data_IF_302204604679
#
_entry.id   IF_302204604679
#
_cell.length_a   1.000
_cell.length_b   1.000
_cell.length_c   1.000
_cell.angle_alpha   90.00
_cell.angle_beta   90.00
_cell.angle_gamma   90.00
#
_symmetry.space_group_name_H-M   'P 1'
#
loop_
_entity.id
_entity.type
_entity.pdbx_description
1 polymer ?
#
# COMPACT_ATOMS: atom_id res chain seq x y z
N UNK A 1 2.57 -31.34 -14.66
CA UNK A 1 3.79 -31.77 -13.99
C UNK A 1 4.62 -30.48 -14.56
N UNK A 2 5.19 -29.74 -13.91
CA UNK A 2 6.63 -28.76 -14.13
C UNK A 2 7.65 -29.47 -14.57
N UNK A 3 7.79 -29.16 -15.86
CA UNK A 3 8.87 -29.78 -16.58
C UNK A 3 10.48 -29.57 -15.93
N UNK A 4 11.49 -31.23 -16.27
CA UNK A 4 12.52 -30.68 -15.51
C UNK A 4 13.70 -30.08 -16.12
N UNK A 5 14.15 -29.19 -15.01
CA UNK A 5 15.02 -28.74 -15.45
C UNK A 5 16.63 -28.75 -15.10
N UNK A 6 17.50 -28.91 -16.25
CA UNK A 6 18.73 -29.31 -15.71
C UNK A 6 19.87 -27.95 -15.39
N UNK A 7 18.74 -27.05 -15.08
CA UNK A 7 19.86 -25.84 -14.54
C UNK A 7 19.11 -25.41 -13.06
N UNK A 8 17.42 -25.99 -13.02
CA UNK A 8 17.60 -25.87 -11.62
C UNK A 8 16.42 -26.73 -11.10
N UNK A 9 16.29 -26.73 -9.68
CA UNK A 9 15.59 -27.61 -8.76
C UNK A 9 14.66 -26.83 -8.18
N UNK A 10 13.07 -26.94 -8.73
CA UNK A 10 12.10 -26.70 -8.01
C UNK A 10 11.28 -27.00 -6.85
N UNK A 11 11.29 -26.62 -5.93
CA UNK A 11 10.73 -26.66 -4.67
C UNK A 11 9.86 -25.77 -4.18
N UNK A 12 8.63 -26.64 -3.74
CA UNK A 12 7.28 -26.38 -2.82
C UNK A 12 7.06 -26.70 -1.66
N UNK A 13 7.75 -26.05 -1.17
CA UNK A 13 7.70 -26.40 0.76
C UNK A 13 5.86 -26.16 1.11
N UNK A 14 4.91 -25.38 0.78
CA UNK A 14 4.26 -25.56 1.19
C UNK A 14 2.90 -26.14 0.84
N UNK A 15 3.33 -26.42 -0.40
CA UNK A 15 2.35 -27.70 -1.03
C UNK A 15 2.88 -28.84 -0.90
N UNK A 16 3.96 -28.92 -0.45
CA UNK A 16 4.77 -30.95 -0.20
C UNK A 16 3.82 -30.89 1.44
N UNK A 17 4.35 -29.78 1.85
CA UNK A 17 3.65 -29.87 3.44
C UNK A 17 2.11 -29.84 3.81
N UNK A 18 1.79 -30.09 2.92
CA UNK A 18 0.06 -29.69 2.48
C UNK A 18 -0.74 -28.46 3.72
N UNK A 19 -0.29 -27.35 3.34
CA UNK A 19 -0.44 -26.56 3.99
C UNK A 19 -1.35 -25.24 3.26
N UNK A 20 -2.29 -24.98 3.47
CA UNK A 20 -3.40 -24.43 3.02
C UNK A 20 -3.43 -23.42 3.78
N UNK A 21 -3.55 -22.10 3.04
CA UNK A 21 -3.85 -20.55 3.58
C UNK A 21 -4.03 -20.47 5.46
N UNK A 22 -5.04 -21.15 5.78
CA UNK A 22 -5.13 -20.68 7.09
C UNK A 22 -4.17 -21.36 7.90
N UNK A 23 -3.42 -22.97 7.63
CA UNK A 23 -2.41 -22.98 8.48
C UNK A 23 -0.92 -22.08 8.44
N UNK A 24 -0.71 -21.42 7.14
CA UNK A 24 0.53 -20.17 6.66
C UNK A 24 -0.15 -19.00 7.84
N UNK A 25 -1.37 -19.11 8.36
CA UNK A 25 -1.89 -17.79 8.65
C UNK A 25 -1.20 -17.71 9.83
N UNK A 26 -1.86 -19.10 10.90
CA UNK A 26 -1.55 -19.26 12.06
C UNK A 26 0.04 -19.79 12.46
N UNK A 27 0.82 -20.46 11.27
CA UNK A 27 2.28 -20.38 11.58
C UNK A 27 3.01 -19.01 11.74
N UNK A 28 2.59 -17.71 11.13
CA UNK A 28 3.13 -16.41 11.00
C UNK A 28 2.77 -15.94 11.93
N UNK A 29 1.36 -16.07 12.67
CA UNK A 29 0.90 -15.83 14.20
C UNK A 29 1.75 -16.12 14.90
N UNK A 30 1.74 -17.55 15.61
CA UNK A 30 2.96 -17.98 16.46
C UNK A 30 4.37 -17.69 16.25
N UNK A 31 5.31 -17.81 14.70
CA UNK A 31 6.03 -16.79 14.68
C UNK A 31 6.45 -15.33 14.95
N UNK A 32 5.32 -14.10 15.53
CA UNK A 32 5.25 -13.10 16.32
C UNK A 32 5.69 -12.17 14.89
N UNK A 33 5.45 -12.17 13.38
CA UNK A 33 5.07 -11.41 12.78
C UNK A 33 3.74 -11.40 11.91
N UNK A 34 3.95 -10.47 11.51
CA UNK A 34 2.77 -9.76 10.30
C UNK A 34 3.43 -9.40 8.73
N UNK A 35 3.36 -10.87 7.65
CA UNK A 35 3.82 -10.09 6.57
C UNK A 35 2.58 -9.08 5.84
N UNK A 36 4.08 -8.12 5.29
CA UNK A 36 3.60 -7.09 4.63
C UNK A 36 2.40 -7.27 3.45
N UNK A 37 1.89 -6.32 2.99
CA UNK A 37 1.10 -6.62 1.53
C UNK A 37 2.10 -6.50 0.53
N UNK A 38 1.78 -8.04 -0.09
CA UNK A 38 2.61 -8.15 -1.37
C UNK A 38 3.04 -7.47 -2.53
N UNK A 39 2.06 -6.38 -2.33
CA UNK A 39 1.90 -4.98 -3.79
C UNK A 39 3.18 -4.17 -4.15
N UNK A 40 3.28 -4.37 -5.10
CA UNK A 40 4.40 -3.14 -5.51
C UNK A 40 3.83 -1.64 -5.25
N UNK A 41 5.21 -0.77 -4.44
CA UNK A 41 4.75 0.68 -4.10
C UNK A 41 4.09 1.71 -5.10
N UNK A 42 3.93 0.97 -6.58
CA UNK A 42 3.06 1.11 -7.46
C UNK A 42 2.16 1.12 -7.67
N UNK A 43 1.67 -0.05 -7.17
CA UNK A 43 0.30 -1.35 -7.58
C UNK A 43 -0.51 0.00 -8.20
N UNK A 44 -1.51 -0.13 -8.84
CA UNK A 44 -2.64 0.84 -9.52
C UNK A 44 -3.88 0.01 -8.77
N UNK A 45 -4.09 -0.77 -7.83
CA UNK A 45 -5.28 -1.46 -6.89
C UNK A 45 -4.87 -1.20 -5.41
N UNK A 46 -3.83 -0.47 -5.30
CA UNK A 46 -3.76 0.23 -3.60
C UNK A 46 -5.38 1.39 -3.56
N UNK A 47 -5.52 1.08 -2.28
CA UNK A 47 -6.69 1.99 -1.96
C UNK A 47 -6.00 3.21 -1.20
N UNK A 48 -6.77 3.86 -1.34
CA UNK A 48 -6.16 6.20 -1.24
C UNK A 48 -5.69 5.60 0.19
N UNK A 49 -6.03 5.02 1.18
CA UNK A 49 -5.64 4.91 2.91
C UNK A 49 -4.08 4.45 2.79
N UNK A 50 -3.94 3.30 1.64
CA UNK A 50 -2.53 2.67 1.39
C UNK A 50 -1.91 3.68 0.62
N UNK A 51 -2.09 4.23 -0.20
CA UNK A 51 -0.89 5.28 -1.09
C UNK A 51 -0.92 6.72 -0.11
N UNK A 52 -1.85 6.66 1.09
CA UNK A 52 -1.31 7.80 1.98
C UNK A 52 -0.35 7.37 2.88
N UNK A 53 -0.64 6.18 2.92
CA UNK A 53 0.41 6.22 4.31
C UNK A 53 1.79 5.25 4.01
N UNK A 54 1.73 5.21 2.86
CA UNK A 54 2.97 5.34 1.61
C UNK A 54 3.90 6.65 1.79
N UNK A 55 2.90 7.64 1.17
CA UNK A 55 3.46 8.64 1.55
C UNK A 55 4.03 8.87 2.72
N UNK A 56 3.17 9.19 3.72
CA UNK A 56 3.76 9.10 5.37
C UNK A 56 5.26 8.90 5.45
N UNK A 57 4.87 7.12 5.11
CA UNK A 57 5.89 6.22 6.12
C UNK A 57 7.05 6.00 4.84
N UNK A 58 7.07 6.37 3.47
CA UNK A 58 8.09 5.64 2.54
C UNK A 58 8.21 7.03 1.50
N UNK A 59 8.42 7.86 1.96
CA UNK A 59 8.04 9.25 0.88
C UNK A 59 8.70 8.96 -0.25
N UNK A 60 9.84 8.32 0.10
CA UNK A 60 11.01 8.21 -1.62
C UNK A 60 10.20 7.49 -2.19
N UNK A 61 9.28 6.04 -1.82
CA UNK A 61 9.08 5.02 -2.72
C UNK A 61 7.64 5.92 -3.35
N UNK A 62 7.14 6.48 -2.87
CA UNK A 62 5.73 7.43 -2.92
C UNK A 62 6.31 8.76 -4.19
N UNK A 63 7.56 9.11 -4.29
CA UNK A 63 7.83 10.22 -4.85
C UNK A 63 8.22 9.36 -6.27
N UNK A 64 9.05 8.53 -5.99
CA UNK A 64 9.09 7.23 -7.23
C UNK A 64 7.91 6.86 -8.02
N UNK A 65 6.94 6.83 -7.10
CA UNK A 65 5.44 6.30 -7.95
C UNK A 65 4.84 7.78 -8.56
N UNK A 66 4.68 8.64 -7.90
CA UNK A 66 4.79 9.91 -8.61
C UNK A 66 5.53 10.24 -10.18
N UNK A 67 6.49 9.86 -10.14
CA UNK A 67 7.45 10.41 -11.20
C UNK A 67 7.21 8.88 -12.43
N UNK A 68 6.93 7.85 -11.91
CA UNK A 68 6.44 6.87 -12.61
C UNK A 68 4.89 7.56 -13.39
N UNK A 69 4.27 7.96 -12.64
CA UNK A 69 3.15 8.71 -13.27
C UNK A 69 3.10 10.00 -13.52
N UNK A 70 4.20 10.82 -13.58
CA UNK A 70 4.10 11.95 -14.69
C UNK A 70 4.76 11.35 -15.46
N UNK A 71 5.95 10.79 -15.92
CA UNK A 71 6.63 10.48 -16.89
C UNK A 71 5.54 9.54 -18.17
N UNK A 72 4.71 8.97 -17.68
CA UNK A 72 3.60 8.29 -18.58
C UNK A 72 3.23 8.93 -19.96
N UNK A 73 3.30 8.72 -20.87
CA UNK A 73 2.70 9.28 -21.67
C UNK A 73 1.37 8.64 -22.12
N UNK A 74 0.56 8.53 -21.62
CA UNK A 74 -0.86 7.82 -21.82
C UNK A 74 -1.72 8.95 -22.92
N UNK A 75 -2.83 7.69 -23.52
CA UNK A 75 -3.30 7.33 -24.71
C UNK A 75 -4.85 7.98 -23.63
N UNK A 76 -4.64 6.97 -22.47
CA UNK A 76 -6.07 6.87 -21.17
C UNK A 76 -5.25 5.91 -20.63
N UNK A 77 -6.57 5.71 -18.94
CA UNK A 77 -6.34 5.14 -17.83
C UNK A 77 -5.10 5.91 -17.28
N UNK A 78 -4.94 6.85 -16.57
CA UNK A 78 -4.34 7.98 -15.32
C UNK A 78 -5.34 8.27 -14.23
N UNK A 79 -4.01 8.07 -12.95
CA UNK A 79 -2.53 7.82 -13.31
C UNK A 79 -2.53 7.11 -11.42
N UNK A 80 -2.10 5.75 -11.21
CA UNK A 80 -1.59 5.17 -10.88
C UNK A 80 -2.76 4.64 -9.35
N UNK A 81 -4.11 5.54 -10.07
CA UNK A 81 -5.24 5.00 -9.52
C UNK A 81 -6.14 4.56 -10.58
N UNK A 82 -5.50 4.47 -11.66
CA UNK A 82 -6.33 4.01 -12.70
C UNK A 82 -7.35 5.62 -13.59
N UNK A 83 -8.16 5.34 -13.14
CA UNK A 83 -8.57 6.73 -13.31
C UNK A 83 -9.11 8.05 -12.29
N UNK A 84 -7.99 8.28 -11.24
CA UNK A 84 -7.49 9.05 -10.81
C UNK A 84 -5.97 9.66 -10.47
N UNK A 85 -5.18 10.21 -10.13
CA UNK A 85 -4.08 10.57 -9.92
C UNK A 85 -3.40 10.20 -8.43
N UNK A 86 -2.65 9.62 -8.20
CA UNK A 86 -1.66 9.85 -6.70
C UNK A 86 -1.50 11.30 -6.28
N UNK A 87 -1.19 11.94 -7.28
CA UNK A 87 -0.15 13.09 -6.64
C UNK A 87 -1.23 13.96 -6.52
N UNK A 88 -2.36 13.77 -7.11
CA UNK A 88 -3.60 14.81 -6.90
C UNK A 88 -4.03 14.49 -5.44
N UNK A 89 -4.09 13.64 -5.04
CA UNK A 89 -4.95 12.82 -3.66
C UNK A 89 -3.68 13.31 -2.52
N UNK A 90 -2.66 13.11 -3.23
CA UNK A 90 -1.35 13.14 -1.99
C UNK A 90 -1.24 14.88 -1.61
N UNK A 91 -1.34 15.42 -2.28
CA UNK A 91 -1.19 16.76 -2.73
C UNK A 91 -2.93 17.11 -1.92
N UNK A 92 -3.76 16.59 -2.51
CA UNK A 92 -4.97 16.78 -1.42
C UNK A 92 -5.03 16.95 -0.11
N UNK A 93 -4.67 15.70 0.42
CA UNK A 93 -4.17 14.95 1.93
C UNK A 93 -3.59 16.37 2.94
N UNK A 94 -2.38 16.83 1.89
CA UNK A 94 -1.72 17.86 2.37
C UNK A 94 -1.92 19.34 2.81
N UNK A 95 -3.00 19.62 1.67
CA UNK A 95 -3.97 20.48 1.99
C UNK A 95 -4.44 20.35 3.58
N UNK A 96 -5.07 19.10 3.24
CA UNK A 96 -6.54 19.27 4.46
C UNK A 96 -6.12 19.76 5.56
N UNK A 97 -5.01 19.67 6.03
CA UNK A 97 -4.56 20.10 7.35
C UNK A 97 -4.41 21.41 7.65
N UNK A 98 -4.75 22.32 5.53
CA UNK A 98 -4.44 23.78 6.38
C UNK A 98 -5.50 24.76 6.23
N UNK A 99 -6.81 23.47 6.46
CA UNK A 99 -7.98 24.60 6.66
C UNK A 99 -7.85 25.08 7.91
N UNK A 100 -7.87 25.12 8.56
CA UNK A 100 -7.48 25.64 10.22
C UNK A 100 -5.80 25.61 10.45
N UNK A 101 -5.38 26.74 9.68
CA UNK A 101 -3.83 26.72 10.23
C UNK A 101 -3.32 27.66 11.51
N UNK A 102 -5.17 28.50 11.72
CA UNK A 102 -5.21 29.20 13.14
C UNK A 102 -6.12 28.89 14.39
N UNK A 103 -6.07 27.19 14.38
CA UNK A 103 -6.45 26.43 15.49
C UNK A 103 -5.15 26.54 16.63
N UNK A 104 -5.01 26.84 17.46
CA UNK A 104 -4.41 26.33 18.93
C UNK A 104 -5.24 25.54 19.79
N UNK A 105 -4.36 24.68 20.19
CA UNK A 105 -4.49 23.66 20.85
C UNK A 105 -5.41 22.40 20.85
N UNK A 106 -5.31 21.32 21.53
CA UNK A 106 -6.46 19.77 21.26
C UNK A 106 -8.00 20.09 21.47
N UNK A 107 -8.76 19.92 20.60
CA UNK A 107 -10.14 19.81 21.20
C UNK A 107 -10.28 18.90 22.23
N UNK A 108 -10.72 19.35 23.50
CA UNK A 108 -10.32 18.60 24.40
C UNK A 108 -12.35 18.07 23.92
N UNK A 109 -12.29 17.05 24.20
CA UNK A 109 -13.73 16.40 23.75
C UNK A 109 -14.22 16.43 25.15
N UNK A 110 -15.16 17.34 25.04
CA UNK A 110 -16.21 17.91 25.82
C UNK A 110 -17.38 16.83 25.55
N UNK A 111 -17.64 16.12 26.39
CA UNK A 111 -19.09 15.28 26.64
C UNK A 111 -19.99 16.56 26.93
N UNK A 112 -20.89 16.76 26.01
CA UNK A 112 -22.05 18.01 25.92
C UNK A 112 -23.64 16.89 26.38
N UNK A 113 -23.27 16.83 27.36
CA UNK A 113 -24.28 15.95 28.41
C UNK A 113 -25.73 17.64 28.68
N UNK A 114 -26.56 17.59 27.53
CA UNK A 114 -27.59 18.87 28.14
C UNK A 114 -28.27 18.78 28.88
#
# INVERSE_FOLDING_TARGET
>A
KIPEDKKYIYEYPLVRWGWGRKKCVEVVAQAGFKPAKSSCFFCPAMKKHEVLDLAKNHPDLAERAIKMEQNAITKTVVGLGRNWKWEDLIRSDANQMKLFEDLPDSVPCGCYDG
#
